data_IF_181816711848
#
_entry.id   IF_181816711848
#
_cell.length_a   1.000
_cell.length_b   1.000
_cell.length_c   1.000
_cell.angle_alpha   90.00
_cell.angle_beta   90.00
_cell.angle_gamma   90.00
#
_symmetry.space_group_name_H-M   'P 1'
#
loop_
_entity.id
_entity.type
_entity.pdbx_description
1 polymer ?
#
# COMPACT_ATOMS: atom_id res chain seq x y z
N UNK A 1 3.93 8.73 -17.56
CA UNK A 1 4.48 9.38 -16.74
C UNK A 1 3.97 9.54 -15.30
N UNK A 2 3.85 9.30 -14.49
CA UNK A 2 3.50 9.36 -12.92
C UNK A 2 4.44 9.72 -12.11
N UNK A 3 5.53 11.03 -12.63
CA UNK A 3 6.64 11.46 -11.58
C UNK A 3 5.77 11.67 -10.32
N UNK A 4 6.13 10.91 -9.56
CA UNK A 4 5.38 11.34 -7.98
C UNK A 4 7.17 12.23 -6.65
N UNK A 5 7.94 12.12 -7.47
CA UNK A 5 8.91 12.43 -6.59
C UNK A 5 9.23 13.76 -6.09
N UNK A 6 8.29 14.62 -6.16
CA UNK A 6 8.15 16.15 -6.19
C UNK A 6 6.75 16.68 -5.42
N UNK A 7 5.96 15.32 -4.60
CA UNK A 7 4.94 15.33 -3.87
C UNK A 7 5.29 14.89 -2.58
N UNK A 8 4.44 15.71 -1.45
CA UNK A 8 4.12 15.30 -0.05
C UNK A 8 4.03 13.67 -0.19
N UNK A 9 4.62 13.25 1.13
CA UNK A 9 4.53 11.99 1.79
C UNK A 9 2.93 11.89 1.65
N UNK A 10 1.92 12.66 2.27
CA UNK A 10 0.41 13.40 2.13
C UNK A 10 -0.27 12.75 0.81
N UNK A 11 -0.02 13.55 -0.07
CA UNK A 11 -0.01 13.64 -1.15
C UNK A 11 0.24 12.34 -1.98
N UNK A 12 1.30 11.65 -1.63
CA UNK A 12 1.31 9.90 -1.96
C UNK A 12 0.93 9.20 -1.14
N UNK A 13 0.56 8.75 -0.24
CA UNK A 13 -0.18 7.88 0.53
C UNK A 13 -2.16 7.88 -0.11
N UNK A 14 -2.51 9.21 -0.30
CA UNK A 14 -3.17 9.82 -0.68
C UNK A 14 -4.10 9.39 -2.15
N UNK A 15 -2.84 9.69 -3.00
CA UNK A 15 -3.13 9.23 -4.42
C UNK A 15 -3.63 8.00 -4.74
N UNK A 16 -4.23 8.21 -5.51
CA UNK A 16 -5.56 6.89 -5.75
C UNK A 16 -5.55 5.71 -4.41
N UNK A 17 -6.13 6.67 -3.61
CA UNK A 17 -6.52 5.73 -2.29
C UNK A 17 -7.86 5.34 -2.49
N UNK A 18 -7.94 3.97 -2.42
CA UNK A 18 -9.23 2.98 -2.81
C UNK A 18 -9.48 2.79 -1.23
N UNK A 19 -10.61 2.61 -0.59
CA UNK A 19 -11.41 2.36 1.07
C UNK A 19 -11.89 0.82 0.59
N UNK A 20 -12.16 0.27 1.33
CA UNK A 20 -12.54 -1.48 1.03
C UNK A 20 -13.06 -1.40 2.64
N UNK A 21 -14.37 -2.11 2.61
CA UNK A 21 -15.28 -2.92 3.63
C UNK A 21 -14.80 -4.14 3.35
N UNK A 22 -14.60 -4.52 4.90
CA UNK A 22 -14.81 -5.62 6.05
C UNK A 22 -16.05 -6.35 6.31
N UNK A 23 -15.92 -7.67 6.07
CA UNK A 23 -17.55 -7.90 6.60
C UNK A 23 -17.70 -7.90 8.25
N UNK A 24 -16.63 -7.29 8.92
CA UNK A 24 -16.50 -6.63 10.40
C UNK A 24 -17.37 -5.28 10.52
N UNK A 25 -17.62 -4.61 9.23
CA UNK A 25 -18.03 -3.41 9.26
C UNK A 25 -16.90 -2.40 9.40
N UNK A 26 -15.84 -2.91 9.81
CA UNK A 26 -14.36 -2.12 9.20
C UNK A 26 -14.07 -1.75 7.96
N UNK A 27 -13.08 -0.67 8.16
CA UNK A 27 -12.54 0.04 6.46
C UNK A 27 -11.16 -0.69 6.45
N UNK A 28 -10.50 -0.81 5.65
CA UNK A 28 -9.29 -0.72 5.36
C UNK A 28 -8.68 0.47 3.86
N UNK A 29 -7.85 0.63 3.75
CA UNK A 29 -7.23 1.56 2.62
C UNK A 29 -5.90 1.12 1.88
N UNK A 30 -6.06 1.55 0.48
CA UNK A 30 -4.58 0.92 -0.27
C UNK A 30 -4.32 2.00 -1.13
N UNK A 31 -3.36 2.40 -1.27
CA UNK A 31 -3.10 3.52 -2.10
C UNK A 31 -2.29 2.73 -3.04
N UNK A 32 -1.93 3.67 -4.35
CA UNK A 32 -0.97 2.80 -5.42
C UNK A 32 -0.25 4.10 -6.32
N UNK A 33 1.18 3.82 -5.97
CA UNK A 33 1.84 4.76 -7.05
C UNK A 33 3.04 4.31 -7.97
N UNK A 34 2.89 4.43 -8.91
CA UNK A 34 4.20 4.20 -9.85
C UNK A 34 5.09 4.86 -9.98
N UNK A 35 6.60 4.20 -9.92
CA UNK A 35 7.92 4.69 -9.91
C UNK A 35 8.76 4.49 -11.06
N UNK A 36 9.85 5.06 -11.14
CA UNK A 36 10.76 4.30 -11.79
C UNK A 36 12.34 4.44 -10.82
N UNK A 37 12.49 3.02 -10.35
CA UNK A 37 13.83 2.92 -9.78
C UNK A 37 13.02 3.21 -7.95
N UNK A 38 13.96 3.22 -7.36
CA UNK A 38 13.91 3.07 -5.70
C UNK A 38 13.74 4.48 -4.74
N UNK A 39 13.59 5.22 -5.52
CA UNK A 39 13.98 6.52 -4.94
C UNK A 39 13.11 6.75 -3.68
N UNK A 40 11.64 6.32 -4.22
CA UNK A 40 10.53 6.89 -3.36
C UNK A 40 10.23 5.79 -2.07
N UNK A 41 11.51 4.23 -2.24
CA UNK A 41 11.86 3.71 -1.03
C UNK A 41 12.39 4.73 0.01
N UNK A 42 13.51 5.26 -0.63
CA UNK A 42 14.36 6.21 0.94
C UNK A 42 13.68 7.44 1.71
N UNK A 43 12.25 7.63 1.26
CA UNK A 43 11.11 8.36 1.87
C UNK A 43 10.26 7.16 2.76
N UNK A 44 10.64 6.24 2.31
CA UNK A 44 9.74 4.77 3.01
C UNK A 44 9.29 5.39 4.66
N UNK A 45 10.19 5.75 5.94
CA UNK A 45 9.85 6.23 7.20
C UNK A 45 8.81 7.46 6.98
N UNK A 46 8.48 8.28 6.29
CA UNK A 46 7.74 9.43 5.96
C UNK A 46 6.41 9.22 5.94
N UNK A 47 6.75 7.97 4.64
CA UNK A 47 5.44 7.44 3.69
C UNK A 47 4.91 6.40 5.08
N UNK A 48 5.49 5.55 5.71
CA UNK A 48 4.73 5.00 6.69
C UNK A 48 4.00 5.60 7.86
N UNK A 49 5.01 6.94 8.28
CA UNK A 49 4.21 7.73 9.15
C UNK A 49 3.02 8.61 8.62
N UNK A 50 2.98 8.84 7.42
CA UNK A 50 2.00 9.64 6.62
C UNK A 50 0.46 8.48 6.48
N UNK A 51 0.91 7.24 6.63
CA UNK A 51 -0.14 6.11 6.30
C UNK A 51 -0.85 5.96 7.60
N UNK A 52 -0.14 6.16 9.15
CA UNK A 52 -0.36 5.74 10.15
C UNK A 52 -1.24 7.11 10.47
N UNK A 53 -1.25 8.45 10.48
CA UNK A 53 -2.19 9.27 10.24
C UNK A 53 -3.30 9.04 9.75
N UNK A 54 -3.35 8.88 7.97
CA UNK A 54 -4.27 8.43 7.46
C UNK A 54 -5.05 7.33 8.28
N UNK A 55 -4.73 6.16 8.64
CA UNK A 55 -4.88 4.96 9.27
C UNK A 55 -5.69 5.50 10.79
N UNK A 56 -5.17 6.48 11.27
CA UNK A 56 -5.85 6.93 12.75
C UNK A 56 -6.94 8.29 12.37
N UNK A 57 -6.79 9.01 11.19
CA UNK A 57 -7.82 9.65 10.68
C UNK A 57 -9.19 9.32 10.29
N UNK A 58 -8.96 8.31 9.84
CA UNK A 58 -10.45 7.52 9.08
C UNK A 58 -10.43 6.44 9.69
N UNK A 59 -10.23 6.53 10.77
CA UNK A 59 -10.69 4.91 11.32
C UNK A 59 -10.27 3.32 10.64
N UNK A 60 -9.32 3.36 10.12
CA UNK A 60 -8.87 2.45 9.26
C UNK A 60 -8.49 1.29 10.15
N UNK A 61 -8.20 -0.19 9.98
CA UNK A 61 -7.84 -1.40 10.32
C UNK A 61 -6.37 -1.96 10.47
N UNK A 62 -6.27 -1.45 8.64
CA UNK A 62 -4.62 -0.83 8.16
C UNK A 62 -4.38 -0.26 7.04
N UNK A 63 -3.39 0.76 7.16
CA UNK A 63 -3.81 1.82 5.84
C UNK A 63 -2.28 0.85 4.96
N UNK A 64 -2.34 0.82 3.71
CA UNK A 64 -0.95 0.27 2.57
C UNK A 64 -1.08 1.04 1.17
N UNK A 65 0.31 1.03 1.15
CA UNK A 65 0.80 2.18 -0.32
C UNK A 65 1.34 0.89 -1.33
N UNK A 66 0.76 0.76 -2.44
CA UNK A 66 1.64 0.09 -3.50
C UNK A 66 2.83 0.98 -3.66
N UNK A 67 3.97 0.80 -3.87
CA UNK A 67 4.86 1.50 -4.85
C UNK A 67 5.58 0.48 -5.67
N UNK A 68 5.03 0.44 -7.06
CA UNK A 68 4.96 0.07 -8.06
C UNK A 68 5.88 0.41 -8.62
N UNK A 69 7.54 -0.52 -9.17
CA UNK A 69 8.27 -0.45 -10.09
C UNK A 69 7.87 -0.89 -11.25
N UNK A 70 7.54 0.12 -12.55
CA UNK A 70 6.98 0.00 -13.96
C UNK A 70 8.01 -0.66 -14.30
N UNK A 71 9.66 -0.67 -13.96
CA UNK A 71 10.76 -1.43 -14.90
C UNK A 71 11.22 -2.58 -14.02
N UNK A 72 11.07 -2.83 -12.84
CA UNK A 72 11.60 -4.12 -12.49
C UNK A 72 10.31 -5.00 -12.37
N UNK A 73 8.95 -4.36 -12.69
CA UNK A 73 7.75 -5.35 -12.85
C UNK A 73 7.51 -5.83 -11.24
N UNK A 74 7.78 -5.18 -10.08
CA UNK A 74 7.40 -5.71 -8.76
C UNK A 74 6.75 -4.27 -8.07
N UNK A 75 6.25 -4.59 -6.94
CA UNK A 75 5.61 -3.88 -6.26
C UNK A 75 6.52 -3.91 -4.81
N UNK A 76 6.44 -2.72 -4.26
CA UNK A 76 7.03 -2.92 -2.71
C UNK A 76 5.77 -2.24 -1.86
N UNK A 77 4.86 -3.52 -1.16
CA UNK A 77 3.79 -2.69 -0.25
C UNK A 77 4.08 -2.43 1.18
N UNK A 78 4.15 -0.97 1.18
CA UNK A 78 4.38 -0.73 2.57
C UNK A 78 2.86 -0.68 3.39
N UNK A 79 2.88 -1.15 4.89
CA UNK A 79 1.60 -1.08 5.36
C UNK A 79 2.11 -1.33 7.06
N UNK A 80 0.75 -0.58 7.43
CA UNK A 80 0.36 -0.16 8.73
C UNK A 80 -0.73 -0.28 9.57
N UNK A 81 -0.27 -0.71 10.66
CA UNK A 81 -1.77 -1.15 11.24
C UNK A 81 -1.75 -3.03 11.62
N UNK A 82 -3.72 -3.77 11.49
CA UNK A 82 -3.13 -4.69 11.42
C UNK A 82 -3.03 -5.33 9.96
N UNK A 83 -1.42 -5.43 9.68
CA UNK A 83 -1.69 -5.91 8.04
C UNK A 83 -1.78 -7.62 7.88
N UNK A 84 -2.04 -8.83 8.98
CA UNK A 84 -2.36 -9.79 8.85
C UNK A 84 -3.22 -10.49 7.73
N UNK A 85 -4.70 -9.93 7.29
CA UNK A 85 -5.09 -9.76 5.65
C UNK A 85 -3.87 -9.44 4.52
N UNK A 86 -2.60 -8.75 4.65
CA UNK A 86 -2.46 -8.83 3.42
C UNK A 86 -1.18 -9.73 3.54
N UNK A 87 -0.58 -10.52 4.63
CA UNK A 87 0.07 -11.34 4.48
C UNK A 87 -0.73 -12.76 3.83
N UNK A 88 -1.84 -12.84 4.60
CA UNK A 88 -2.46 -14.32 4.09
C UNK A 88 -3.00 -13.91 2.77
N UNK A 89 -3.15 -13.14 1.96
CA UNK A 89 -3.53 -12.64 1.09
C UNK A 89 -2.61 -13.11 -0.06
N UNK A 90 -0.80 -12.80 0.40
CA UNK A 90 0.06 -13.16 -0.22
C UNK A 90 1.12 -13.63 -0.15
N UNK A 91 0.51 -14.74 0.90
CA UNK A 91 1.66 -15.50 1.10
C UNK A 91 2.88 -14.82 2.19
N UNK A 92 2.67 -13.40 2.33
CA UNK A 92 4.33 -12.69 2.27
C UNK A 92 4.37 -12.11 3.59
N UNK A 93 5.37 -11.72 4.65
CA UNK A 93 5.99 -11.14 5.39
C UNK A 93 6.29 -10.23 5.52
N UNK A 94 6.24 -8.78 6.08
CA UNK A 94 6.57 -7.44 6.26
C UNK A 94 7.79 -7.66 7.08
N UNK A 95 9.03 -7.03 6.37
CA UNK A 95 9.73 -6.90 6.74
C UNK A 95 10.48 -5.40 6.98
N UNK A 96 10.36 -4.81 7.98
CA UNK A 96 10.75 -3.19 8.37
C UNK A 96 9.03 -2.55 7.93
N UNK A 97 8.05 -3.39 7.98
CA UNK A 97 6.76 -2.23 7.14
C UNK A 97 6.80 -2.68 6.05
N UNK A 98 7.52 -3.22 5.22
CA UNK A 98 7.20 -3.70 3.79
C UNK A 98 7.45 -4.72 3.17
N UNK A 99 6.24 -5.52 2.45
CA UNK A 99 6.12 -6.79 1.80
C UNK A 99 6.65 -6.26 0.18
N UNK A 100 7.33 -7.23 -0.16
CA UNK A 100 7.96 -7.56 -1.52
C UNK A 100 6.82 -8.72 -2.09
N UNK A 101 6.10 -8.01 -3.35
CA UNK A 101 5.42 -8.33 -4.57
C UNK A 101 5.80 -8.29 -5.64
N UNK A 102 6.46 -9.89 -6.01
CA UNK A 102 7.06 -9.51 -7.17
C UNK A 102 6.25 -9.55 -8.49
N UNK A 103 6.52 -9.70 -9.88
CA UNK A 103 5.07 -9.65 -10.80
C UNK A 103 3.51 -8.86 -10.43
N UNK A 104 3.20 -8.21 -8.92
CA UNK A 104 1.89 -7.33 -8.59
C UNK A 104 2.04 -6.29 -9.18
N UNK A 105 1.11 -5.67 -10.38
CA UNK A 105 1.21 -4.48 -10.73
C UNK A 105 0.22 -3.87 -10.61
N UNK A 106 -0.73 -4.13 -10.20
CA UNK A 106 -1.83 -3.31 -10.45
C UNK A 106 -2.95 -3.91 -8.78
N UNK A 107 -3.48 -3.05 -8.58
CA UNK A 107 -4.15 -3.14 -7.22
C UNK A 107 -5.74 -3.40 -7.61
N UNK A 108 -6.15 -3.47 -8.86
CA UNK A 108 -7.36 -3.41 -9.23
C UNK A 108 -7.50 -4.82 -9.33
N UNK A 109 -6.46 -5.22 -10.01
CA UNK A 109 -6.50 -6.51 -11.26
C UNK A 109 -6.03 -7.95 -10.05
N UNK A 110 -4.92 -7.36 -9.29
CA UNK A 110 -4.16 -8.70 -8.21
C UNK A 110 -4.24 -8.52 -6.60
N UNK A 111 -4.55 -6.76 -6.06
CA UNK A 111 -4.50 -6.98 -4.76
C UNK A 111 -5.53 -6.89 -4.21
N UNK A 112 -6.63 -6.07 -4.76
CA UNK A 112 -8.32 -5.79 -4.07
C UNK A 112 -9.32 -7.23 -4.31
N UNK A 113 -8.83 -7.94 -5.50
CA UNK A 113 -9.38 -9.42 -5.60
C UNK A 113 -9.09 -10.42 -4.48
N UNK A 114 -7.79 -10.22 -4.04
CA UNK A 114 -7.17 -11.53 -3.25
C UNK A 114 -7.71 -10.79 -2.23
N UNK A 115 -7.45 -9.51 -1.39
CA UNK A 115 -7.36 -9.02 -0.41
C UNK A 115 -9.01 -8.88 -0.27
N UNK A 116 -9.80 -8.88 -1.18
CA UNK A 116 -11.08 -8.72 -0.46
C UNK A 116 -11.88 -10.42 -0.34
N UNK A 117 -10.69 -11.45 -0.47
CA UNK A 117 -11.34 -12.62 -0.53
C UNK A 117 -10.78 -12.94 0.98
N UNK A 118 -10.11 -12.02 1.97
CA UNK A 118 -9.96 -12.41 3.37
C UNK A 118 -10.06 -11.58 3.91
N UNK A 119 -11.01 -9.92 3.74
CA UNK A 119 -11.61 -8.94 4.51
C UNK A 119 -12.75 -9.64 5.02
#
# INVERSE_FOLDING_TARGET
>A
SSDVSGLSEEEIVNRDAKEYGTSSGKKVSVSQVETVGTGLLERKEELLEALEDMKGENGYLFSALMVTDIMEGGTQLLCVGDCSPVHQAFDSRAENGVIDLPGVMSRKKQVAPVLLSVL
#
